data_IF_201357874576
#
_entry.id   IF_201357874576
#
_cell.length_a   1.000
_cell.length_b   1.000
_cell.length_c   1.000
_cell.angle_alpha   90.00
_cell.angle_beta   90.00
_cell.angle_gamma   90.00
#
_symmetry.space_group_name_H-M   'P 1'
#
loop_
_entity.id
_entity.type
_entity.pdbx_description
1 polymer ?
#
# COMPACT_ATOMS: atom_id res chain seq x y z
N UNK A 1 36.02 -35.06 12.11
CA UNK A 1 36.01 -33.50 11.02
C UNK A 1 34.88 -32.87 11.50
N UNK A 2 35.34 -32.08 12.24
CA UNK A 2 34.21 -31.08 13.05
C UNK A 2 33.41 -29.93 11.71
N UNK A 3 32.56 -29.83 11.93
CA UNK A 3 31.43 -29.42 11.27
C UNK A 3 31.90 -27.66 11.50
N UNK A 4 32.03 -26.56 10.70
CA UNK A 4 32.08 -25.07 10.83
C UNK A 4 30.30 -24.96 11.59
N UNK A 5 30.23 -25.34 12.51
CA UNK A 5 29.41 -23.85 13.24
C UNK A 5 29.67 -22.63 13.01
N UNK A 6 28.17 -22.29 12.29
CA UNK A 6 28.40 -20.59 12.05
C UNK A 6 27.67 -20.03 13.33
N UNK A 7 29.28 -20.07 14.20
CA UNK A 7 29.00 -19.05 15.09
C UNK A 7 29.52 -17.85 14.66
N UNK A 8 28.61 -16.79 14.33
CA UNK A 8 28.48 -15.42 13.80
C UNK A 8 30.17 -14.61 14.31
N UNK A 9 30.92 -15.15 13.80
CA UNK A 9 32.17 -14.55 14.35
C UNK A 9 32.19 -13.12 15.52
N UNK A 10 32.66 -13.31 16.46
CA UNK A 10 32.97 -11.64 17.18
C UNK A 10 33.63 -10.18 16.55
N UNK A 11 33.28 -10.52 14.99
CA UNK A 11 33.60 -9.29 14.84
C UNK A 11 32.70 -7.95 15.38
N UNK A 12 33.33 -7.06 15.73
CA UNK A 12 32.91 -5.79 15.74
C UNK A 12 32.06 -5.49 15.07
N UNK A 13 30.90 -5.09 14.64
CA UNK A 13 30.16 -4.85 13.29
C UNK A 13 29.94 -3.40 13.66
N UNK A 14 30.75 -1.96 13.71
CA UNK A 14 30.38 -1.11 13.22
C UNK A 14 29.27 -0.93 12.21
N UNK A 15 27.94 -0.87 12.76
CA UNK A 15 26.84 -0.32 12.30
C UNK A 15 26.66 1.25 12.32
N UNK A 16 26.68 2.23 11.62
CA UNK A 16 26.37 2.85 11.72
C UNK A 16 24.45 3.13 11.83
N UNK A 17 24.57 3.53 13.07
CA UNK A 17 22.85 3.62 13.39
C UNK A 17 22.02 3.84 12.12
N UNK A 18 21.16 3.00 11.76
CA UNK A 18 20.38 3.36 9.97
C UNK A 18 20.48 4.97 9.61
N UNK A 19 21.12 5.50 8.80
CA UNK A 19 21.14 6.75 8.64
C UNK A 19 19.34 6.72 7.73
N UNK A 20 19.33 5.57 6.88
CA UNK A 20 18.26 5.69 6.53
C UNK A 20 16.96 6.09 7.40
N UNK A 21 17.01 5.52 8.66
CA UNK A 21 15.64 6.12 9.57
C UNK A 21 15.84 7.50 9.69
N UNK A 22 16.83 8.03 9.95
CA UNK A 22 16.87 9.73 10.27
C UNK A 22 16.66 10.29 8.66
N UNK A 23 16.94 10.08 7.73
CA UNK A 23 16.84 10.30 6.64
C UNK A 23 15.35 10.05 5.98
N UNK A 24 14.70 8.60 6.44
CA UNK A 24 12.91 8.83 6.21
C UNK A 24 12.34 9.69 6.68
N UNK A 25 12.85 9.64 8.49
CA UNK A 25 11.73 10.34 9.82
C UNK A 25 11.92 12.06 8.80
N UNK A 26 13.64 12.51 8.45
CA UNK A 26 13.60 13.59 7.77
C UNK A 26 12.60 14.46 6.41
N UNK A 27 12.52 13.33 6.00
CA UNK A 27 12.09 13.00 4.37
C UNK A 27 10.12 13.50 4.50
N UNK A 28 9.85 12.23 5.93
CA UNK A 28 8.32 12.24 6.09
C UNK A 28 7.82 13.35 6.55
N UNK A 29 8.81 14.57 7.85
CA UNK A 29 8.43 15.65 7.74
C UNK A 29 8.20 16.89 6.98
N UNK A 30 8.32 16.69 5.60
CA UNK A 30 7.97 17.42 4.67
C UNK A 30 6.52 17.46 3.94
N UNK A 31 5.43 18.27 4.16
CA UNK A 31 4.39 18.19 3.72
C UNK A 31 4.34 18.16 2.11
N UNK A 32 4.04 17.27 1.17
CA UNK A 32 4.36 17.15 -0.29
C UNK A 32 2.89 16.71 -0.71
N UNK A 33 2.73 17.25 -1.69
CA UNK A 33 1.61 17.71 -2.78
C UNK A 33 1.69 15.93 -2.70
N UNK A 34 0.76 14.88 -2.66
CA UNK A 34 1.63 13.35 -2.11
C UNK A 34 0.21 12.96 -2.34
N UNK A 35 -0.18 11.35 -3.17
CA UNK A 35 -1.11 10.79 -3.53
C UNK A 35 -0.98 8.96 -3.17
N UNK A 36 -1.26 8.95 -2.23
CA UNK A 36 -0.79 6.75 -1.72
C UNK A 36 -1.98 5.74 -2.37
N UNK A 37 -1.79 4.45 -1.81
CA UNK A 37 -2.04 3.54 -2.74
C UNK A 37 -2.70 1.97 -2.20
N UNK A 38 -3.72 1.51 -2.45
CA UNK A 38 -3.82 0.35 -3.02
C UNK A 38 -5.05 0.52 -3.96
N UNK A 39 -4.27 0.59 -5.25
CA UNK A 39 -4.84 0.82 -6.34
C UNK A 39 -5.06 0.38 -7.73
N UNK A 40 -4.58 -1.48 -8.08
CA UNK A 40 -4.31 -2.01 -8.67
C UNK A 40 -5.89 -3.06 -9.09
N UNK A 41 -6.59 -3.26 -7.97
CA UNK A 41 -7.59 -3.69 -8.67
C UNK A 41 -9.43 -3.31 -7.90
N UNK A 42 -9.44 -2.00 -6.84
CA UNK A 42 -10.44 -1.30 -7.02
C UNK A 42 -10.35 -0.05 -7.23
N UNK A 43 -11.47 0.48 -7.58
CA UNK A 43 -11.65 1.83 -7.44
C UNK A 43 -11.59 2.24 -5.82
N UNK A 44 -10.49 3.51 -6.23
CA UNK A 44 -10.07 4.04 -4.85
C UNK A 44 -10.42 5.70 -5.54
N UNK A 45 -10.57 6.62 -4.34
CA UNK A 45 -10.00 7.95 -4.92
C UNK A 45 -9.36 8.42 -2.99
N UNK A 46 -8.48 9.87 -3.24
CA UNK A 46 -8.26 10.38 -2.29
C UNK A 46 -9.14 11.31 -1.87
N UNK A 47 -10.40 11.40 -2.57
CA UNK A 47 -11.66 12.12 -1.77
C UNK A 47 -12.43 10.96 -0.87
N UNK A 48 -12.18 9.72 -1.06
CA UNK A 48 -12.73 9.25 0.28
C UNK A 48 -11.71 9.66 1.78
N UNK A 49 -12.50 9.80 2.59
CA UNK A 49 -12.39 9.89 3.63
C UNK A 49 -11.34 8.85 4.52
N UNK A 50 -10.39 9.22 4.80
CA UNK A 50 -9.71 8.34 5.87
C UNK A 50 -9.97 8.03 7.24
N UNK A 51 -10.26 7.13 7.69
CA UNK A 51 -9.93 6.62 9.14
C UNK A 51 -9.10 7.60 9.49
N UNK A 52 -9.68 7.95 11.07
CA UNK A 52 -8.46 9.15 11.95
C UNK A 52 -7.56 8.10 12.74
N UNK A 53 -6.51 8.77 13.37
CA UNK A 53 -5.52 7.37 14.31
C UNK A 53 -6.70 6.66 15.64
N UNK A 54 -7.42 7.78 15.93
CA UNK A 54 -8.17 6.89 17.14
C UNK A 54 -9.36 6.38 15.97
N UNK A 55 -10.37 6.41 15.51
CA UNK A 55 -10.82 5.47 15.04
C UNK A 55 -10.30 3.87 14.70
N UNK A 56 -8.97 3.95 13.91
CA UNK A 56 -8.36 2.88 13.67
C UNK A 56 -7.85 2.08 15.13
N UNK A 57 -7.80 2.90 16.02
CA UNK A 57 -7.05 2.57 17.50
C UNK A 57 -8.58 1.44 18.52
N UNK A 58 -9.62 0.66 17.08
CA UNK A 58 -10.33 -0.01 17.50
C UNK A 58 -9.92 -1.53 18.35
N UNK A 59 -10.66 -1.97 19.38
CA UNK A 59 -10.81 -3.32 19.83
C UNK A 59 -9.84 -3.95 19.22
N UNK A 60 -10.54 -4.71 18.18
CA UNK A 60 -10.29 -5.35 17.00
C UNK A 60 -8.50 -4.71 16.38
N UNK A 61 -8.12 -3.85 16.37
CA UNK A 61 -6.97 -3.37 16.22
C UNK A 61 -5.78 -4.00 17.65
N UNK A 62 -6.29 -3.77 18.67
CA UNK A 62 -5.12 -3.81 19.69
C UNK A 62 -5.23 -5.68 19.91
N UNK A 63 -6.29 -6.46 19.40
CA UNK A 63 -6.12 -8.04 19.61
C UNK A 63 -4.75 -8.54 18.21
N UNK A 64 -5.35 -7.86 17.06
CA UNK A 64 -4.66 -8.07 15.84
C UNK A 64 -3.14 -7.93 15.88
N UNK A 65 -3.27 -6.71 16.45
CA UNK A 65 -1.36 -6.23 16.80
C UNK A 65 -0.99 -6.61 17.94
N UNK A 66 -1.85 -7.26 19.05
CA UNK A 66 -0.92 -8.36 19.83
C UNK A 66 -0.70 -9.88 19.47
N UNK A 67 -1.75 -10.27 18.79
CA UNK A 67 -1.48 -11.39 18.15
C UNK A 67 -0.04 -11.40 17.02
N UNK A 68 0.36 -10.03 16.89
CA UNK A 68 1.12 -10.34 15.58
C UNK A 68 2.65 -10.16 16.47
N UNK A 69 2.57 -9.31 17.18
CA UNK A 69 3.45 -9.32 18.55
C UNK A 69 3.43 -10.57 18.71
N UNK A 70 3.05 -11.47 19.14
CA UNK A 70 2.77 -12.70 19.86
C UNK A 70 3.96 -13.91 18.83
N UNK A 71 3.07 -13.61 17.73
CA UNK A 71 3.73 -14.91 16.22
C UNK A 71 5.11 -13.84 15.99
N UNK A 72 5.77 -12.67 16.27
CA UNK A 72 6.78 -12.55 15.82
C UNK A 72 8.12 -12.55 16.99
N UNK A 73 7.14 -12.83 18.21
CA UNK A 73 8.03 -12.99 19.42
C UNK A 73 8.17 -15.06 19.62
N UNK A 74 7.12 -15.41 18.78
CA UNK A 74 6.96 -17.06 18.87
C UNK A 74 8.49 -16.96 17.44
N UNK A 75 8.14 -16.83 16.33
CA UNK A 75 8.88 -16.94 15.70
C UNK A 75 10.70 -16.45 16.09
N UNK A 76 10.87 -15.57 16.69
CA UNK A 76 12.30 -15.56 17.53
C UNK A 76 12.77 -16.53 18.21
N UNK A 77 11.65 -16.87 19.17
CA UNK A 77 11.73 -18.32 19.86
C UNK A 77 12.41 -19.17 19.31
N UNK A 78 11.65 -19.71 17.67
CA UNK A 78 11.55 -20.54 17.20
C UNK A 78 12.78 -20.75 16.22
N UNK A 79 13.14 -19.42 15.95
CA UNK A 79 14.15 -19.37 15.00
C UNK A 79 15.27 -20.58 14.95
N UNK A 80 16.20 -20.79 16.11
CA UNK A 80 17.33 -21.43 16.46
C UNK A 80 16.50 -23.10 16.00
N UNK A 81 15.33 -23.17 16.23
CA UNK A 81 14.72 -24.69 16.30
C UNK A 81 14.73 -25.36 15.15
N UNK A 82 13.82 -24.16 14.28
CA UNK A 82 13.67 -24.30 12.82
C UNK A 82 14.50 -24.61 12.22
N UNK A 83 16.05 -23.97 12.32
CA UNK A 83 17.32 -24.19 11.53
C UNK A 83 18.02 -25.27 12.22
N UNK A 84 17.68 -25.20 12.98
CA UNK A 84 18.68 -26.91 13.31
C UNK A 84 17.58 -28.35 12.72
N UNK A 85 16.37 -27.70 12.17
CA UNK A 85 16.13 -29.23 11.42
C UNK A 85 16.32 -29.74 10.48
N UNK A 86 17.31 -30.95 10.46
CA UNK A 86 18.06 -31.24 9.39
C UNK A 86 17.58 -31.45 7.69
N UNK A 87 15.99 -31.06 7.41
CA UNK A 87 15.71 -30.84 6.40
C UNK A 87 15.84 -29.61 5.61
N UNK A 88 15.50 -28.88 6.69
CA UNK A 88 15.39 -27.21 6.45
C UNK A 88 16.73 -26.80 5.96
N UNK A 89 17.72 -27.44 6.84
CA UNK A 89 19.38 -26.90 6.32
C UNK A 89 19.88 -27.54 5.18
N UNK A 90 19.55 -28.26 4.62
CA UNK A 90 19.74 -28.81 3.29
C UNK A 90 19.02 -28.11 2.02
N UNK A 91 17.70 -27.66 2.79
CA UNK A 91 16.72 -26.49 1.92
C UNK A 91 17.64 -25.39 1.34
N UNK A 92 18.02 -25.22 2.54
CA UNK A 92 19.06 -23.88 2.59
C UNK A 92 20.14 -24.23 2.65
N UNK A 93 21.04 -24.91 2.22
CA UNK A 93 22.22 -25.34 1.84
C UNK A 93 22.07 -25.34 -0.20
N UNK A 94 20.87 -25.98 -0.10
CA UNK A 94 20.51 -25.65 -1.60
C UNK A 94 20.21 -24.76 -2.31
N UNK A 95 19.20 -23.64 -1.86
CA UNK A 95 19.12 -22.30 -2.35
C UNK A 95 20.14 -21.44 -2.18
N UNK A 96 21.28 -21.30 -1.08
CA UNK A 96 22.76 -20.88 -0.59
C UNK A 96 23.69 -20.79 -1.76
N UNK A 97 23.83 -22.31 -2.42
CA UNK A 97 24.48 -22.97 -3.83
C UNK A 97 24.48 -22.14 -5.37
N UNK A 98 22.71 -21.09 -4.85
CA UNK A 98 22.28 -20.64 -6.31
C UNK A 98 22.25 -18.95 -5.95
N UNK A 99 23.14 -18.84 -5.00
CA UNK A 99 23.52 -17.06 -4.60
C UNK A 99 24.62 -16.37 -5.86
N UNK A 100 24.82 -17.41 -6.62
CA UNK A 100 25.63 -16.07 -7.72
C UNK A 100 24.87 -15.62 -8.83
N UNK A 101 23.20 -16.67 -9.01
CA UNK A 101 22.35 -16.36 -9.69
C UNK A 101 21.43 -15.16 -9.62
N UNK A 102 21.57 -14.96 -8.30
CA UNK A 102 21.04 -13.73 -7.96
C UNK A 102 21.07 -12.34 -8.61
N UNK A 103 21.86 -11.90 -9.07
CA UNK A 103 22.27 -11.13 -10.13
C UNK A 103 21.34 -10.89 -11.37
N UNK A 104 21.76 -12.62 -11.80
CA UNK A 104 20.70 -12.39 -13.04
C UNK A 104 18.93 -12.39 -12.86
N UNK A 105 18.91 -13.14 -12.14
CA UNK A 105 17.42 -13.26 -11.60
C UNK A 105 16.82 -11.31 -11.54
N UNK A 106 17.42 -11.21 -10.87
CA UNK A 106 17.28 -9.60 -10.32
C UNK A 106 17.40 -8.75 -11.81
N UNK A 107 17.89 -8.71 -12.71
CA UNK A 107 17.86 -7.99 -13.95
C UNK A 107 17.02 -9.24 -14.83
N UNK A 108 16.89 -10.09 -14.84
CA UNK A 108 15.12 -10.47 -15.43
C UNK A 108 14.57 -10.01 -15.08
N UNK A 109 13.87 -10.34 -14.13
CA UNK A 109 12.71 -9.87 -13.48
C UNK A 109 12.32 -8.14 -13.50
N UNK A 110 13.41 -7.34 -13.11
CA UNK A 110 13.46 -6.00 -13.58
C UNK A 110 13.07 -5.49 -14.77
N UNK A 111 13.97 -6.56 -16.15
CA UNK A 111 13.74 -6.07 -17.17
C UNK A 111 12.55 -6.43 -17.84
N UNK A 112 12.03 -7.40 -17.34
CA UNK A 112 10.69 -7.95 -17.69
C UNK A 112 9.66 -6.86 -17.37
N UNK A 113 9.48 -6.79 -16.29
CA UNK A 113 8.98 -5.64 -15.53
C UNK A 113 8.58 -4.56 -16.37
N UNK A 114 9.86 -3.86 -16.32
CA UNK A 114 9.78 -2.69 -17.60
C UNK A 114 9.29 -2.82 -18.80
N UNK A 115 9.41 -4.51 -19.78
CA UNK A 115 8.99 -3.78 -21.29
C UNK A 115 7.37 -4.43 -20.43
N UNK A 116 6.75 -5.20 -19.63
CA UNK A 116 5.42 -5.04 -19.69
C UNK A 116 4.71 -3.80 -18.91
N UNK A 117 5.56 -2.94 -18.42
CA UNK A 117 5.08 -1.63 -18.16
C UNK A 117 5.07 -0.66 -19.48
N UNK A 118 5.64 -0.81 -20.00
CA UNK A 118 6.47 -0.21 -21.22
C UNK A 118 4.92 -0.44 -21.99
N UNK A 119 4.64 -2.02 -22.99
CA UNK A 119 3.84 -2.38 -23.41
C UNK A 119 2.55 -1.74 -22.63
N UNK A 120 1.81 -1.37 -21.57
CA UNK A 120 0.78 -1.02 -21.32
C UNK A 120 0.98 0.58 -21.38
N UNK A 121 1.90 1.05 -22.16
CA UNK A 121 1.89 2.62 -21.63
C UNK A 121 2.14 3.08 -20.18
N UNK A 122 2.66 2.22 -19.47
CA UNK A 122 2.76 2.57 -18.06
C UNK A 122 4.34 3.12 -17.16
N UNK A 123 4.41 3.71 -16.46
CA UNK A 123 5.81 3.81 -15.72
C UNK A 123 6.24 2.36 -14.45
N UNK A 124 6.94 2.34 -13.87
CA UNK A 124 7.18 1.70 -13.46
C UNK A 124 6.23 0.31 -12.76
N UNK A 125 4.55 0.78 -12.76
CA UNK A 125 3.58 0.35 -11.96
C UNK A 125 2.73 -0.01 -12.96
N UNK A 126 1.17 -1.10 -13.05
CA UNK A 126 0.65 -1.19 -14.05
C UNK A 126 -0.64 -0.03 -14.04
N UNK A 127 -0.17 0.74 -12.95
CA UNK A 127 -1.52 2.01 -12.40
C UNK A 127 -1.19 3.74 -12.69
N UNK A 128 0.38 3.52 -12.95
CA UNK A 128 1.03 4.79 -12.74
C UNK A 128 0.96 5.05 -14.59
N UNK A 129 0.25 5.54 -15.09
CA UNK A 129 -0.10 5.98 -16.70
C UNK A 129 0.67 7.30 -16.56
N UNK A 130 1.80 7.82 -18.08
CA UNK A 130 2.32 8.59 -18.29
C UNK A 130 1.67 9.13 -19.55
N UNK A 131 1.90 10.33 -19.78
CA UNK A 131 1.29 11.22 -20.96
C UNK A 131 2.77 11.59 -21.64
N UNK A 132 3.84 11.46 -21.19
CA UNK A 132 5.16 11.80 -21.30
C UNK A 132 5.86 10.47 -21.62
N UNK A 133 5.42 10.20 -23.52
CA UNK A 133 6.34 9.46 -23.75
C UNK A 133 7.79 8.61 -24.37
N UNK A 134 8.32 10.15 -23.72
CA UNK A 134 9.75 10.16 -23.90
C UNK A 134 10.00 9.45 -22.41
N UNK A 135 9.54 9.11 -21.41
CA UNK A 135 9.61 8.62 -19.57
C UNK A 135 9.51 6.73 -20.13
N UNK A 136 8.80 6.68 -21.03
CA UNK A 136 8.36 5.16 -21.46
C UNK A 136 9.76 4.71 -22.11
N UNK A 137 9.83 5.31 -22.95
CA UNK A 137 11.47 5.36 -24.13
C UNK A 137 12.60 5.27 -23.09
N UNK A 138 12.59 5.95 -22.18
CA UNK A 138 13.41 6.28 -20.96
C UNK A 138 13.83 4.44 -20.12
N UNK A 139 12.41 4.32 -20.08
CA UNK A 139 12.33 2.92 -19.04
C UNK A 139 12.85 1.84 -19.95
N UNK A 140 12.73 1.37 -21.62
CA UNK A 140 12.91 0.64 -22.70
C UNK A 140 14.56 0.80 -22.85
N UNK A 141 15.05 2.02 -22.49
CA UNK A 141 16.60 2.09 -22.66
C UNK A 141 17.18 1.71 -21.37
N UNK A 142 16.63 1.64 -20.03
CA UNK A 142 17.09 1.07 -18.73
C UNK A 142 16.81 -0.47 -19.02
N UNK A 143 15.87 -0.88 -19.23
CA UNK A 143 15.60 -2.52 -19.77
C UNK A 143 16.73 -3.09 -20.50
N UNK A 144 17.25 -1.84 -21.46
CA UNK A 144 18.19 -3.01 -22.60
C UNK A 144 19.36 -2.84 -21.99
N UNK A 145 19.49 -1.73 -20.68
CA UNK A 145 21.37 -1.87 -19.98
C UNK A 145 21.19 -2.80 -19.22
N UNK A 146 19.50 -3.64 -18.52
CA UNK A 146 19.85 -4.53 -17.83
C UNK A 146 20.38 -6.01 -18.29
N UNK A 147 20.18 -5.74 -19.87
CA UNK A 147 20.48 -7.36 -20.67
C UNK A 147 22.49 -7.48 -20.35
N UNK A 148 23.01 -6.36 -20.36
CA UNK A 148 24.44 -6.59 -20.18
C UNK A 148 24.88 -6.55 -19.38
N UNK A 149 25.73 -7.40 -18.48
CA UNK A 149 26.41 -7.30 -16.74
C UNK A 149 27.62 -5.77 -16.63
N UNK A 150 28.20 -5.42 -17.84
CA UNK A 150 28.63 -4.32 -17.49
C UNK A 150 27.74 -3.06 -17.93
N UNK A 151 26.96 -3.05 -17.54
CA UNK A 151 25.78 -1.79 -18.20
C UNK A 151 24.91 -1.82 -16.79
N UNK A 152 25.30 -2.67 -16.03
CA UNK A 152 24.19 -3.21 -14.75
C UNK A 152 24.06 -1.73 -14.13
N UNK A 153 25.57 -0.87 -13.73
CA UNK A 153 25.27 0.06 -12.52
C UNK A 153 24.47 1.28 -13.11
N UNK A 154 24.63 1.50 -14.13
CA UNK A 154 24.25 2.57 -15.34
C UNK A 154 22.59 2.38 -15.68
N UNK A 155 21.90 0.91 -15.74
CA UNK A 155 20.59 0.65 -15.17
C UNK A 155 20.09 0.84 -14.07
N UNK A 156 21.21 0.53 -12.70
CA UNK A 156 20.82 0.97 -11.60
C UNK A 156 20.44 2.60 -11.57
N UNK A 157 21.67 3.12 -11.83
CA UNK A 157 20.99 4.97 -11.93
C UNK A 157 19.89 5.28 -12.74
N UNK A 158 19.51 5.11 -13.87
CA UNK A 158 18.25 4.69 -14.86
C UNK A 158 17.30 4.29 -14.07
N UNK A 159 17.43 3.75 -13.24
CA UNK A 159 15.93 3.11 -12.10
C UNK A 159 16.15 3.91 -11.14
N UNK A 160 16.69 4.75 -10.88
CA UNK A 160 16.67 6.07 -9.94
C UNK A 160 16.09 7.06 -10.03
N UNK A 161 16.45 7.65 -11.35
CA UNK A 161 16.05 8.33 -12.28
C UNK A 161 14.38 8.47 -12.54
N UNK A 162 14.25 7.18 -12.76
CA UNK A 162 13.11 6.82 -13.40
C UNK A 162 11.86 6.94 -12.22
N UNK A 163 12.72 6.59 -11.39
CA UNK A 163 11.71 6.65 -9.50
C UNK A 163 12.03 7.75 -9.15
N UNK A 164 12.65 9.00 -9.51
CA UNK A 164 12.40 10.36 -8.96
C UNK A 164 11.66 10.92 -10.26
N UNK A 165 11.56 10.89 -11.04
CA UNK A 165 10.56 11.35 -12.38
C UNK A 165 9.43 11.20 -12.15
N UNK A 166 9.35 9.83 -11.56
CA UNK A 166 7.74 9.26 -11.29
C UNK A 166 7.06 9.73 -9.85
N UNK A 167 8.52 10.49 -8.92
CA UNK A 167 7.86 11.11 -7.86
C UNK A 167 7.47 12.27 -8.15
N UNK A 168 7.63 13.29 -9.40
CA UNK A 168 7.47 14.22 -9.98
C UNK A 168 6.36 14.83 -10.72
N UNK A 169 5.99 13.45 -11.21
CA UNK A 169 4.74 12.94 -12.12
C UNK A 169 3.55 12.47 -10.96
N UNK A 170 3.55 11.77 -9.92
CA UNK A 170 2.44 11.38 -9.53
C UNK A 170 2.97 11.53 -7.75
N UNK A 171 3.85 12.03 -7.25
CA UNK A 171 3.76 12.86 -5.81
C UNK A 171 4.48 11.86 -4.86
N UNK A 172 4.98 12.30 -3.79
CA UNK A 172 5.89 11.34 -3.37
C UNK A 172 5.34 10.29 -2.70
N UNK A 173 4.20 10.63 -1.32
CA UNK A 173 3.30 9.71 -1.25
C UNK A 173 2.83 8.63 -1.89
N UNK A 174 2.91 8.89 -2.88
CA UNK A 174 2.50 8.01 -4.07
C UNK A 174 3.14 7.05 -4.55
N UNK A 175 4.87 7.34 -4.22
CA UNK A 175 5.84 6.76 -5.17
C UNK A 175 6.65 5.71 -3.80
N UNK A 176 6.06 6.01 -2.11
CA UNK A 176 6.25 5.18 -1.43
C UNK A 176 5.79 3.66 -1.65
N UNK A 177 4.89 3.74 -1.88
CA UNK A 177 4.25 2.14 -2.48
C UNK A 177 5.19 1.46 -3.42
N UNK A 178 5.98 2.35 -4.27
CA UNK A 178 6.70 1.57 -5.34
C UNK A 178 8.30 1.93 -4.57
N UNK A 179 8.66 1.90 -3.57
CA UNK A 179 10.07 2.41 -2.64
C UNK A 179 10.98 1.02 -3.25
N UNK A 180 10.36 -0.11 -3.52
CA UNK A 180 10.84 -0.95 -3.77
C UNK A 180 11.78 -0.92 -5.32
N UNK A 181 10.90 0.09 -5.76
CA UNK A 181 12.06 0.38 -7.56
C UNK A 181 13.29 1.16 -7.17
N UNK A 182 12.99 1.96 -6.37
CA UNK A 182 14.60 2.78 -5.81
C UNK A 182 15.18 1.59 -5.02
N UNK A 183 14.98 0.93 -4.33
CA UNK A 183 15.68 -0.26 -3.50
C UNK A 183 16.48 -1.07 -4.72
N UNK A 184 15.94 -1.63 -5.52
CA UNK A 184 16.12 -2.28 -6.82
C UNK A 184 17.30 -1.78 -7.58
N UNK A 185 17.17 -0.30 -7.17
CA UNK A 185 18.43 0.82 -8.24
C UNK A 185 19.41 0.60 -7.76
N UNK A 186 19.22 0.87 -6.57
CA UNK A 186 20.09 0.67 -5.55
C UNK A 186 21.16 -0.56 -5.47
N UNK A 187 20.33 -1.52 -5.56
CA UNK A 187 20.54 -2.98 -5.65
C UNK A 187 21.71 -2.84 -7.01
N UNK A 188 21.12 -2.92 -7.77
CA UNK A 188 22.35 -2.71 -8.81
C UNK A 188 23.31 -1.86 -9.25
N UNK A 189 23.03 -0.01 -8.38
CA UNK A 189 24.52 0.71 -8.68
C UNK A 189 25.27 0.31 -7.40
N UNK A 190 24.81 -0.59 -6.51
CA UNK A 190 25.96 -1.15 -5.17
C UNK A 190 26.74 -2.18 -6.43
N UNK A 191 26.47 -3.11 -6.89
CA UNK A 191 27.11 -4.10 -7.31
C UNK A 191 28.34 -3.97 -7.77
N UNK A 192 28.86 -2.95 -7.79
CA UNK A 192 30.05 -2.69 -9.01
C UNK A 192 31.03 -1.28 -7.88
N UNK A 193 30.70 -1.17 -7.03
CA UNK A 193 31.34 -0.20 -5.75
C UNK A 193 32.29 -0.67 -5.80
N UNK A 194 33.59 0.11 -5.57
CA UNK A 194 35.05 -0.58 -5.23
C UNK A 194 34.66 -0.87 -4.09
N UNK A 195 34.42 0.21 -2.85
CA UNK A 195 34.68 -0.64 -1.77
C UNK A 195 32.94 -1.65 -1.42
N UNK A 196 34.33 -2.68 -0.16
CA UNK A 196 32.84 -3.74 -0.06
C UNK A 196 32.06 -2.97 0.33
N UNK A 197 32.29 -2.14 1.41
CA UNK A 197 31.45 -1.71 2.67
C UNK A 197 29.97 -0.78 1.78
N UNK A 198 29.90 -0.40 0.76
CA UNK A 198 28.98 -0.35 -0.33
C UNK A 198 28.01 -1.68 -1.11
N UNK A 199 28.72 -2.75 -1.48
CA UNK A 199 28.75 -3.76 -1.96
C UNK A 199 27.02 -4.26 -1.15
N UNK A 200 28.26 -4.48 0.19
CA UNK A 200 26.91 -5.06 0.98
C UNK A 200 25.95 -4.77 1.96
N UNK A 201 25.39 -3.47 1.36
CA UNK A 201 23.94 -2.64 1.42
C UNK A 201 23.05 -2.98 0.17
N UNK A 202 23.65 -3.74 -0.84
CA UNK A 202 22.79 -4.16 -1.92
C UNK A 202 21.43 -4.83 -1.18
N UNK A 203 21.69 -5.99 -0.46
CA UNK A 203 20.61 -6.81 -0.21
C UNK A 203 19.80 -6.20 0.98
N UNK A 204 20.61 -5.34 1.94
CA UNK A 204 19.72 -4.66 2.98
C UNK A 204 18.76 -3.69 2.53
N UNK A 205 19.26 -3.49 1.49
CA UNK A 205 18.54 -2.42 0.77
C UNK A 205 17.01 -2.68 0.17
N UNK A 206 17.29 -3.82 -0.49
CA UNK A 206 15.86 -4.79 -1.36
C UNK A 206 14.87 -5.33 0.35
N UNK A 207 15.72 -5.85 1.04
CA UNK A 207 14.99 -6.11 2.56
C UNK A 207 14.39 -4.66 3.55
N UNK A 208 14.76 -3.84 3.43
CA UNK A 208 13.84 -2.44 3.74
C UNK A 208 12.93 -2.39 2.93
N UNK A 209 12.98 -1.75 1.42
CA UNK A 209 12.26 -1.37 1.00
C UNK A 209 11.00 -1.91 0.67
N UNK A 210 10.90 -3.07 0.39
CA UNK A 210 10.34 -4.25 0.14
C UNK A 210 9.51 -4.54 1.57
N UNK A 211 9.73 -4.84 2.57
CA UNK A 211 9.74 -4.58 4.23
C UNK A 211 8.69 -3.40 4.24
N UNK A 212 9.40 -2.34 3.96
CA UNK A 212 8.62 -1.05 3.97
C UNK A 212 7.73 -0.97 2.91
N UNK A 213 7.31 -1.26 1.81
CA UNK A 213 6.22 -1.52 1.15
C UNK A 213 5.01 -2.56 1.61
N UNK A 214 5.40 -3.20 1.87
CA UNK A 214 4.38 -4.30 2.95
C UNK A 214 3.66 -3.73 4.21
N UNK A 215 4.14 -3.15 4.83
CA UNK A 215 4.40 -2.52 5.99
C UNK A 215 3.13 -1.15 5.80
N UNK A 216 3.80 -0.39 5.15
CA UNK A 216 2.73 0.52 4.32
C UNK A 216 1.50 0.04 3.66
N UNK A 217 1.51 -0.78 2.84
CA UNK A 217 0.05 -1.22 2.27
C UNK A 217 -0.53 -1.75 3.52
N UNK A 218 -0.28 -2.55 4.50
CA UNK A 218 -0.93 -2.62 5.48
C UNK A 218 -1.66 -2.35 6.53
N UNK A 219 -0.63 -0.68 6.50
CA UNK A 219 -1.49 0.90 7.08
C UNK A 219 -2.45 1.11 6.17
N UNK A 220 -2.16 1.12 5.29
CA UNK A 220 -3.12 1.79 4.18
C UNK A 220 -4.91 1.27 4.34
N UNK A 221 -4.63 -0.53 4.26
CA UNK A 221 -5.89 -0.82 4.61
C UNK A 221 -6.46 -1.00 6.17
N UNK A 222 -5.60 -0.54 6.89
CA UNK A 222 -6.20 0.22 8.43
C UNK A 222 -6.90 2.09 7.92
N UNK A 223 -6.14 2.36 7.08
CA UNK A 223 -6.71 3.87 7.15
C UNK A 223 -8.10 4.06 6.09
N UNK A 224 -7.90 3.15 5.19
CA UNK A 224 -8.57 3.44 3.93
C UNK A 224 -9.36 1.90 3.66
N UNK A 225 -9.89 1.03 4.64
CA UNK A 225 -10.95 0.13 4.87
C UNK A 225 -11.62 -0.27 3.29
N UNK A 226 -12.37 0.69 3.53
CA UNK A 226 -12.88 0.92 1.96
C UNK A 226 -12.75 0.32 1.28
N UNK A 227 -11.16 0.63 0.59
CA UNK A 227 -11.12 0.30 -0.69
C UNK A 227 -10.89 -1.08 -0.85
N UNK A 228 -10.69 -1.96 0.18
CA UNK A 228 -10.00 -3.46 0.36
C UNK A 228 -11.67 -3.78 0.26
N UNK A 229 -12.77 -3.36 1.05
CA UNK A 229 -14.34 -3.82 1.35
C UNK A 229 -14.43 -4.03 0.12
N UNK A 230 -14.95 -2.70 -1.06
CA UNK A 230 -15.47 -2.64 -2.29
C UNK A 230 -14.59 -3.73 -3.05
N UNK A 231 -13.64 -4.32 -3.45
CA UNK A 231 -12.94 -5.60 -3.59
C UNK A 231 -13.28 -7.29 -3.08
N UNK A 232 -13.77 -6.90 -2.13
CA UNK A 232 -14.72 -8.11 -1.20
C UNK A 232 -16.15 -8.49 -1.53
N UNK A 233 -16.15 -7.19 -2.24
CA UNK A 233 -17.89 -7.11 -2.59
C UNK A 233 -18.04 -7.75 -4.08
N UNK A 234 -17.21 -6.82 -4.49
CA UNK A 234 -16.57 -7.91 -6.30
C UNK A 234 -16.37 -9.28 -6.29
N UNK A 235 -15.34 -9.32 -5.55
CA UNK A 235 -14.71 -10.98 -5.37
C UNK A 235 -15.20 -11.52 -3.30
N UNK A 236 -16.28 -12.21 -3.46
CA UNK A 236 -16.42 -11.97 -2.05
C UNK A 236 -15.79 -13.47 -1.57
N UNK A 237 -15.56 -14.61 -2.59
CA UNK A 237 -14.21 -15.78 -2.35
C UNK A 237 -13.26 -15.33 -1.62
N UNK A 238 -12.56 -14.49 -1.97
CA UNK A 238 -11.21 -13.72 -0.99
C UNK A 238 -11.31 -13.86 0.18
N UNK A 239 -12.52 -13.37 1.06
CA UNK A 239 -12.66 -13.43 2.37
C UNK A 239 -12.99 -14.75 3.18
N UNK A 240 -12.51 -15.54 1.97
CA UNK A 240 -13.04 -17.18 3.34
C UNK A 240 -14.33 -17.38 3.45
N UNK A 241 -15.46 -16.20 3.35
CA UNK A 241 -16.62 -16.42 4.33
C UNK A 241 -16.74 -15.60 5.73
N UNK A 242 -15.44 -15.26 6.28
CA UNK A 242 -15.35 -14.27 7.33
C UNK A 242 -16.11 -12.37 6.79
N UNK A 243 -16.08 -12.48 7.94
CA UNK A 243 -16.85 -10.70 7.99
C UNK A 243 -15.78 -9.57 7.15
N UNK A 244 -16.01 -8.49 6.75
CA UNK A 244 -15.50 -7.48 5.82
C UNK A 244 -14.21 -7.18 6.44
N UNK A 245 -15.18 -6.82 8.01
CA UNK A 245 -14.06 -5.32 8.48
C UNK A 245 -13.31 -6.30 9.37
N UNK A 246 -13.28 -7.10 9.99
CA UNK A 246 -12.10 -8.37 10.51
C UNK A 246 -11.15 -8.78 9.18
N UNK A 247 -11.53 -9.24 7.56
CA UNK A 247 -10.77 -9.58 7.13
C UNK A 247 -9.41 -8.77 6.65
N UNK A 248 -10.29 -7.63 6.68
CA UNK A 248 -9.76 -6.33 6.27
C UNK A 248 -8.45 -6.11 7.06
N UNK A 249 -9.02 -6.06 8.28
CA UNK A 249 -8.19 -5.51 9.75
C UNK A 249 -6.62 -6.50 9.83
N UNK A 250 -7.13 -8.20 9.67
CA UNK A 250 -6.59 -8.90 9.94
C UNK A 250 -5.24 -9.20 8.36
N UNK A 251 -5.48 -8.76 7.41
CA UNK A 251 -4.70 -8.81 6.14
C UNK A 251 -4.19 -7.48 6.31
N UNK A 252 -4.38 -6.64 7.12
CA UNK A 252 -3.63 -4.98 7.00
C UNK A 252 -2.58 -6.04 8.25
N UNK A 253 -3.07 -6.49 9.11
CA UNK A 253 -1.74 -6.84 10.42
C UNK A 253 -0.94 -7.78 9.36
N UNK A 254 -1.27 -8.72 9.07
CA UNK A 254 -0.33 -10.23 8.58
C UNK A 254 0.38 -9.61 7.52
N UNK A 255 0.11 -8.41 6.68
CA UNK A 255 0.95 -7.53 5.85
C UNK A 255 2.23 -6.79 6.65
N UNK A 256 1.72 -6.00 7.70
CA UNK A 256 2.47 -5.16 8.57
C UNK A 256 3.69 -6.47 9.17
N UNK A 257 3.08 -7.01 9.68
CA UNK A 257 3.90 -8.90 10.18
C UNK A 257 5.08 -8.67 9.31
N UNK A 258 4.44 -9.43 8.07
CA UNK A 258 5.40 -9.90 7.19
C UNK A 258 6.62 -8.91 6.87
N UNK A 259 6.01 -7.40 6.76
CA UNK A 259 7.56 -6.89 6.46
C UNK A 259 8.09 -6.28 7.56
N UNK A 260 7.53 -6.22 8.84
CA UNK A 260 8.87 -6.00 9.85
C UNK A 260 9.77 -7.34 9.66
N UNK A 261 9.13 -8.60 9.52
CA UNK A 261 9.90 -9.61 9.84
C UNK A 261 11.08 -9.88 8.57
N UNK A 262 10.90 -9.71 7.22
CA UNK A 262 11.75 -9.29 6.38
C UNK A 262 12.72 -7.87 6.20
N UNK A 263 12.23 -7.34 6.93
CA UNK A 263 12.81 -6.02 7.22
C UNK A 263 14.39 -6.45 8.24
N UNK A 264 13.85 -7.08 8.99
CA UNK A 264 14.99 -7.50 10.34
C UNK A 264 15.16 -8.76 10.08
N UNK A 265 15.18 -9.60 8.45
CA UNK A 265 15.31 -11.02 8.29
C UNK A 265 15.51 -11.92 9.01
N UNK A 266 13.84 -11.93 9.38
CA UNK A 266 13.77 -13.23 10.82
C UNK A 266 12.83 -14.06 9.67
N UNK A 267 13.23 -14.74 9.59
CA UNK A 267 13.23 -16.38 9.05
C UNK A 267 12.61 -16.02 7.24
N UNK A 268 13.74 -15.25 6.52
CA UNK A 268 13.89 -14.53 5.50
C UNK A 268 13.04 -15.18 3.87
N UNK A 269 13.74 -16.70 3.98
CA UNK A 269 13.56 -17.32 3.35
C UNK A 269 12.41 -18.48 2.93
N UNK A 270 11.82 -18.75 4.68
CA UNK A 270 10.32 -19.09 4.72
C UNK A 270 9.74 -18.23 4.26
N UNK A 271 9.46 -17.07 4.94
CA UNK A 271 8.96 -15.99 4.61
C UNK A 271 8.97 -15.42 3.03
N UNK A 272 9.89 -15.67 2.33
CA UNK A 272 9.98 -15.47 1.29
C UNK A 272 8.90 -16.32 0.15
N UNK A 273 9.04 -17.76 0.55
CA UNK A 273 8.06 -18.26 -0.10
C UNK A 273 6.79 -18.44 0.01
N UNK A 274 6.52 -18.02 1.27
CA UNK A 274 5.18 -17.68 1.99
C UNK A 274 4.33 -16.61 1.43
N UNK A 275 5.18 -15.48 0.87
CA UNK A 275 4.71 -14.27 0.53
C UNK A 275 4.50 -15.09 -1.30
N UNK A 276 5.26 -15.84 -1.50
CA UNK A 276 5.66 -15.83 -3.05
C UNK A 276 4.08 -16.72 -3.24
N UNK A 277 4.20 -17.61 -2.56
CA UNK A 277 2.66 -18.83 -3.03
C UNK A 277 1.81 -18.10 -2.77
N UNK A 278 1.57 -16.68 -1.45
CA UNK A 278 0.25 -16.24 -1.69
C UNK A 278 -0.14 -15.25 -2.89
N UNK A 279 1.06 -14.27 -3.86
CA UNK A 279 0.78 -13.86 -4.50
C UNK A 279 0.64 -14.50 -5.97
N UNK A 280 0.98 -15.49 -6.03
CA UNK A 280 0.64 -16.82 -7.01
C UNK A 280 -0.77 -17.54 -6.79
N UNK A 281 -1.57 -17.28 -5.53
CA UNK A 281 -2.59 -17.47 -5.49
C UNK A 281 -3.58 -16.78 -5.99
N UNK A 282 -3.00 -15.81 -5.54
CA UNK A 282 -4.36 -14.54 -5.87
C UNK A 282 -4.27 -14.06 -7.06
N UNK A 283 -3.20 -14.36 -8.09
CA UNK A 283 -3.07 -14.28 -9.72
C UNK A 283 -4.37 -15.10 -10.29
N UNK A 284 -4.51 -16.08 -9.42
CA UNK A 284 -5.87 -16.93 -10.04
C UNK A 284 -7.15 -16.39 -10.14
N UNK A 285 -7.05 -15.03 -9.33
CA UNK A 285 -8.34 -14.46 -9.54
C UNK A 285 -8.05 -13.02 -10.03
N UNK A 286 -7.13 -12.38 -10.30
CA UNK A 286 -6.55 -10.87 -10.35
C UNK A 286 -6.15 -11.24 -11.83
N UNK A 287 -5.37 -12.40 -12.33
CA UNK A 287 -5.21 -12.73 -13.77
C UNK A 287 -3.62 -11.61 -14.30
N UNK A 288 -3.50 -11.06 -15.34
CA UNK A 288 -2.62 -9.95 -15.95
C UNK A 288 -2.39 -9.14 -14.93
N UNK A 289 -3.15 -8.01 -14.16
CA UNK A 289 -2.92 -7.16 -13.53
C UNK A 289 -1.68 -7.11 -12.29
N UNK A 290 -2.06 -8.60 -11.56
CA UNK A 290 -1.21 -9.19 -10.77
C UNK A 290 0.42 -9.77 -10.91
N UNK A 291 -0.12 -10.50 -12.14
CA UNK A 291 1.27 -11.25 -12.49
C UNK A 291 2.31 -9.68 -12.72
N UNK A 292 1.92 -8.31 -13.38
CA UNK A 292 2.58 -7.11 -13.87
C UNK A 292 3.39 -6.69 -12.72
N UNK A 293 2.22 -6.31 -11.60
CA UNK A 293 2.46 -5.58 -10.46
C UNK A 293 3.58 -6.40 -9.33
N UNK A 294 3.13 -7.26 -9.48
CA UNK A 294 4.18 -8.74 -8.44
C UNK A 294 5.86 -9.58 -9.00
N UNK A 295 5.61 -9.15 -10.11
CA UNK A 295 6.73 -9.74 -11.22
C UNK A 295 8.67 -9.26 -10.40
N UNK A 296 8.42 -7.81 -10.44
CA UNK A 296 9.42 -7.57 -9.54
C UNK A 296 9.46 -8.11 -8.09
N UNK A 297 8.21 -7.49 -7.13
CA UNK A 297 8.33 -8.42 -6.25
C UNK A 297 8.66 -10.51 -6.14
N UNK A 298 8.28 -10.73 -6.37
CA UNK A 298 8.58 -12.34 -6.77
C UNK A 298 10.04 -12.38 -6.76
N UNK A 299 10.56 -12.03 -8.16
CA UNK A 299 12.32 -11.55 -8.29
C UNK A 299 12.94 -11.48 -7.43
N UNK A 300 12.71 -10.46 -6.45
CA UNK A 300 13.37 -9.84 -5.70
C UNK A 300 13.07 -10.87 -4.01
N UNK A 301 12.26 -11.55 -3.74
CA UNK A 301 11.80 -12.70 -2.91
C UNK A 301 12.65 -14.31 -3.15
N UNK A 302 12.52 -14.44 -5.02
CA UNK A 302 13.98 -15.27 -5.04
C UNK A 302 14.95 -15.07 -5.03
N UNK A 303 15.34 -13.51 -5.18
CA UNK A 303 16.76 -12.89 -4.22
C UNK A 303 17.06 -13.37 -2.95
N UNK A 304 15.96 -13.27 -2.18
CA UNK A 304 16.28 -13.70 -0.86
C UNK A 304 16.20 -14.89 -0.63
N UNK A 305 15.60 -15.97 -1.15
CA UNK A 305 15.52 -17.29 -1.55
C UNK A 305 17.37 -17.54 -1.15
N UNK A 306 17.61 -17.16 -2.24
CA UNK A 306 19.16 -17.90 -2.88
C UNK A 306 20.03 -17.28 -1.90
N UNK A 307 20.09 -15.72 -1.18
CA UNK A 307 21.06 -15.20 -0.54
C UNK A 307 20.97 -14.95 0.53
N UNK A 308 19.53 -15.35 0.91
CA UNK A 308 19.48 -15.15 2.96
C UNK A 308 19.87 -14.04 2.88
N UNK A 309 20.10 -13.72 4.46
CA UNK A 309 20.65 -11.95 5.22
C UNK A 309 21.57 -11.52 4.42
N UNK A 310 22.43 -12.56 3.56
CA UNK A 310 23.83 -11.45 2.49
C UNK A 310 24.94 -11.94 3.88
N UNK A 311 25.78 -10.61 3.75
CA UNK A 311 26.97 -10.23 4.46
C UNK A 311 26.83 -9.55 5.12
N UNK A 312 25.87 -8.68 5.23
CA UNK A 312 25.47 -7.17 6.11
C UNK A 312 24.95 -8.34 7.34
N UNK A 313 24.95 -7.81 8.35
CA UNK A 313 24.37 -8.29 9.78
C UNK A 313 23.02 -7.89 9.65
N UNK A 314 22.24 -8.86 10.59
CA UNK A 314 20.79 -8.22 10.59
C UNK A 314 20.52 -7.51 11.22
N UNK A 315 19.48 -5.79 11.41
CA UNK A 315 19.42 -5.47 12.58
C UNK A 315 18.93 -5.74 14.19
N UNK A 316 18.67 -6.78 14.20
CA UNK A 316 18.32 -7.52 15.66
C UNK A 316 19.50 -8.87 16.01
N UNK A 317 20.34 -9.13 15.01
CA UNK A 317 21.15 -10.00 15.62
C UNK A 317 22.23 -9.63 16.29
N UNK A 318 22.95 -8.37 16.57
CA UNK A 318 23.76 -7.75 17.20
C UNK A 318 23.14 -8.01 18.83
N UNK A 319 22.09 -8.30 19.31
CA UNK A 319 21.62 -8.79 20.47
C UNK A 319 21.54 -10.22 20.17
N UNK A 320 23.21 -10.70 20.53
CA UNK A 320 23.50 -12.76 20.58
C UNK A 320 22.83 -13.03 21.37
N UNK A 321 22.15 -12.70 22.79
CA UNK A 321 21.10 -13.37 23.98
C UNK A 321 19.96 -13.20 23.49
N UNK A 322 19.41 -14.59 23.26
CA UNK A 322 17.79 -14.37 22.66
C UNK A 322 16.33 -13.85 23.75
N UNK A 323 17.57 -14.26 25.60
CA UNK A 323 16.81 -13.51 26.28
C UNK A 323 16.59 -11.89 26.43
N UNK A 324 17.58 -11.16 25.40
CA UNK A 324 16.99 -9.20 25.14
C UNK A 324 16.81 -9.76 23.73
N UNK A 325 16.92 -10.82 22.69
CA UNK A 325 16.45 -10.38 21.36
C UNK A 325 15.13 -10.56 20.98
N UNK A 326 14.13 -11.65 21.78
CA UNK A 326 12.54 -11.64 21.92
C UNK A 326 12.31 -10.07 22.08
N UNK A 327 12.14 -9.75 23.63
CA UNK A 327 12.02 -8.50 23.74
C UNK A 327 12.22 -6.87 23.42
N UNK A 328 13.40 -7.45 22.64
CA UNK A 328 14.15 -6.14 21.38
C UNK A 328 13.14 -5.92 19.93
N UNK A 329 12.99 -7.61 19.90
CA UNK A 329 11.87 -7.98 18.89
C UNK A 329 10.33 -7.25 19.09
N UNK A 330 9.86 -7.82 20.24
CA UNK A 330 8.52 -7.13 20.48
C UNK A 330 8.78 -5.34 20.44
N UNK A 331 9.42 -5.12 20.74
CA UNK A 331 9.56 -3.74 21.05
C UNK A 331 9.67 -2.70 19.99
N UNK A 332 10.87 -3.37 18.53
CA UNK A 332 11.02 -3.28 17.87
C UNK A 332 9.71 -3.00 16.92
N UNK A 333 9.11 -3.96 16.57
CA UNK A 333 7.64 -4.07 15.81
C UNK A 333 6.48 -3.37 16.31
N UNK A 334 6.25 -3.41 18.06
CA UNK A 334 5.72 -2.01 18.42
C UNK A 334 5.58 -0.76 18.11
N UNK A 335 6.96 -0.55 18.07
CA UNK A 335 7.23 1.25 17.91
C UNK A 335 7.81 1.53 16.00
N UNK A 336 7.60 0.67 15.90
CA UNK A 336 7.59 0.84 14.28
C UNK A 336 6.06 0.83 13.51
N UNK A 337 5.45 0.02 14.10
CA UNK A 337 3.50 0.32 13.64
C UNK A 337 3.60 2.08 14.53
N UNK A 338 3.11 2.27 15.40
CA UNK A 338 3.58 3.47 15.68
C UNK A 338 3.91 4.42 14.98
N UNK A 339 5.72 4.34 14.75
CA UNK A 339 6.14 5.39 14.08
C UNK A 339 5.80 5.35 12.25
N UNK A 340 5.12 4.52 12.15
CA UNK A 340 4.75 4.21 10.53
C UNK A 340 3.25 4.85 10.26
N UNK A 341 2.58 4.29 10.99
CA UNK A 341 0.85 4.41 10.99
C UNK A 341 0.48 6.38 11.21
N UNK A 342 1.82 6.93 12.21
CA UNK A 342 1.21 8.12 12.73
C UNK A 342 1.52 9.21 11.42
N UNK A 343 2.42 9.02 10.59
CA UNK A 343 2.62 10.13 9.67
C UNK A 343 1.96 9.21 8.13
N UNK A 344 1.38 8.07 8.03
CA UNK A 344 0.48 7.22 7.51
C UNK A 344 -0.94 8.18 7.42
N UNK A 345 -1.33 8.53 8.98
CA UNK A 345 -2.63 9.19 9.05
C UNK A 345 -3.01 10.69 8.81
N UNK A 346 -1.62 10.98 9.35
CA UNK A 346 -1.77 12.76 8.80
C UNK A 346 -1.27 12.91 7.82
N UNK A 347 -0.80 12.46 6.85
CA UNK A 347 -0.51 12.58 5.61
C UNK A 347 -1.60 12.30 4.42
N UNK A 348 -2.46 11.40 5.34
CA UNK A 348 -3.47 10.63 4.22
C UNK A 348 -4.93 12.10 4.97
N UNK A 349 -4.90 12.73 6.11
CA UNK A 349 -5.84 13.86 6.02
C UNK A 349 -5.10 14.62 5.55
N UNK A 350 -4.48 15.43 5.68
CA UNK A 350 -3.84 16.40 4.88
C UNK A 350 -3.87 16.40 3.95
N UNK A 351 -3.73 15.25 2.75
CA UNK A 351 -3.91 15.24 1.40
C UNK A 351 -5.54 15.10 1.04
N UNK A 352 -6.26 14.52 2.09
CA UNK A 352 -7.80 14.40 1.73
C UNK A 352 -8.59 15.81 2.30
N UNK A 353 -8.06 17.10 3.15
CA UNK A 353 -8.53 18.05 3.26
C UNK A 353 -8.02 18.83 2.58
N UNK A 354 -7.06 18.63 1.76
CA UNK A 354 -6.68 19.65 0.51
C UNK A 354 -7.03 19.75 -0.43
N UNK A 355 -7.16 18.41 -0.89
CA UNK A 355 -8.43 18.05 -2.24
C UNK A 355 -10.01 18.48 -1.92
N UNK A 356 -10.74 18.23 -0.83
CA UNK A 356 -11.82 18.88 -0.45
C UNK A 356 -12.04 20.25 -0.42
N UNK A 357 -10.75 20.83 -0.11
CA UNK A 357 -10.79 22.65 -0.10
C UNK A 357 -10.74 22.90 -1.63
N UNK A 358 -9.87 22.01 -2.64
CA UNK A 358 -9.69 22.27 -3.82
C UNK A 358 -10.96 22.40 -4.65
N UNK A 359 -11.69 21.32 -4.38
CA UNK A 359 -12.93 20.79 -5.03
C UNK A 359 -13.97 22.29 -4.37
N UNK A 360 -13.76 22.62 -3.13
CA UNK A 360 -14.99 23.88 -2.98
C UNK A 360 -14.78 24.96 -3.62
N UNK A 361 -12.90 25.57 -3.65
CA UNK A 361 -12.40 26.33 -4.30
C UNK A 361 -12.51 26.66 -6.02
N UNK A 362 -12.78 25.30 -6.70
CA UNK A 362 -13.20 25.34 -7.65
C UNK A 362 -14.37 24.72 -7.87
N UNK A 363 -15.52 25.27 -7.29
CA UNK A 363 -16.44 24.99 -7.87
C UNK A 363 -17.16 25.44 -8.89
N UNK A 364 -18.43 24.81 -9.81
CA UNK A 364 -18.63 24.95 -10.78
C UNK A 364 -20.01 25.63 -11.03
N UNK A 365 -20.09 27.02 -11.16
CA UNK A 365 -21.28 27.27 -11.41
C UNK A 365 -22.27 26.66 -12.59
N UNK A 366 -23.06 26.17 -12.38
CA UNK A 366 -24.35 25.16 -13.38
C UNK A 366 -25.46 26.30 -13.59
N UNK A 367 -25.55 26.13 -14.47
CA UNK A 367 -26.62 26.95 -15.15
C UNK A 367 -28.10 27.40 -14.78
N UNK A 368 -28.56 28.41 -14.71
CA UNK A 368 -29.76 28.95 -13.84
C UNK A 368 -30.76 28.67 -14.70
N UNK A 369 -32.38 28.56 -13.46
CA UNK A 369 -33.56 28.23 -14.24
C UNK A 369 -33.89 27.10 -14.43
N UNK A 370 -35.03 26.17 -15.26
CA UNK A 370 -36.01 24.82 -14.89
C UNK A 370 -34.49 23.22 -15.64
N UNK A 371 -33.67 24.22 -15.87
CA UNK A 371 -32.11 23.34 -16.23
C UNK A 371 -31.24 22.95 -15.41
N UNK A 372 -31.71 23.65 -14.58
CA UNK A 372 -30.46 23.80 -13.68
C UNK A 372 -30.81 22.47 -12.95
N UNK A 373 -29.36 21.74 -12.40
CA UNK A 373 -29.52 20.12 -11.55
C UNK A 373 -30.08 20.67 -10.36
N UNK A 374 -31.35 20.28 -9.73
CA UNK A 374 -31.61 19.54 -8.45
C UNK A 374 -31.39 18.15 -7.82
N UNK A 375 -31.31 18.19 -6.77
CA UNK A 375 -30.99 17.04 -5.41
C UNK A 375 -33.00 16.96 -4.71
N UNK A 376 -33.36 15.99 -4.32
CA UNK A 376 -33.77 15.60 -3.22
C UNK A 376 -33.14 14.30 -3.01
N UNK A 377 -33.35 13.78 -1.53
CA UNK A 377 -33.41 12.23 -1.00
C UNK A 377 -34.53 11.47 -0.23
N UNK A 378 -34.56 10.77 -0.35
CA UNK A 378 -35.82 9.62 0.15
C UNK A 378 -34.90 8.53 0.99
N UNK A 379 -35.55 8.50 1.96
CA UNK A 379 -34.86 7.67 3.26
C UNK A 379 -35.94 6.55 3.18
N UNK A 380 -35.28 5.48 2.82
CA UNK A 380 -36.21 3.65 3.10
C UNK A 380 -35.95 2.98 4.55
N UNK A 381 -36.34 2.48 5.21
CA UNK A 381 -36.04 1.50 5.56
C UNK A 381 -35.87 0.22 5.43
N UNK A 382 -34.74 -0.44 5.86
CA UNK A 382 -34.09 -1.57 4.64
C UNK A 382 -34.98 -2.65 5.53
N UNK A 383 -35.76 -3.34 4.99
CA UNK A 383 -36.33 -5.10 5.39
C UNK A 383 -35.39 -6.13 6.37
N UNK A 384 -34.01 -5.58 5.87
CA UNK A 384 -32.90 -6.75 6.51
C UNK A 384 -32.27 -5.88 7.49
N UNK A 385 -31.48 -4.99 7.30
CA UNK A 385 -30.49 -3.83 8.30
C UNK A 385 -30.50 -2.31 7.50
N UNK A 386 -30.35 -1.39 8.27
CA UNK A 386 -29.71 -0.16 7.68
C UNK A 386 -30.82 -0.01 7.34
N UNK A 387 -30.64 0.98 6.19
CA UNK A 387 -31.05 1.95 5.45
C UNK A 387 -31.17 2.26 3.82
N UNK A 388 -32.20 2.47 2.62
CA UNK A 388 -31.77 2.24 1.44
C UNK A 388 -32.30 3.87 1.21
N UNK A 389 -31.32 4.37 1.01
CA UNK A 389 -30.70 6.02 0.57
C UNK A 389 -31.46 6.54 -1.09
N UNK A 390 -32.04 7.12 -1.62
CA UNK A 390 -32.50 6.99 -2.62
C UNK A 390 -32.34 8.68 -2.81
N UNK A 391 -31.36 9.25 -4.35
CA UNK A 391 -31.12 9.97 -5.09
C UNK A 391 -32.01 10.36 -6.39
N UNK A 392 -32.86 11.31 -5.79
CA UNK A 392 -34.00 12.16 -6.59
C UNK A 392 -33.33 13.23 -7.74
N UNK A 393 -32.18 13.14 -8.65
CA UNK A 393 -31.70 14.03 -9.24
C UNK A 393 -32.46 14.75 -10.24
N UNK A 394 -32.54 16.02 -10.77
CA UNK A 394 -33.07 16.41 -11.93
C UNK A 394 -31.89 17.06 -12.71
N UNK A 395 -32.06 17.05 -13.86
CA UNK A 395 -31.35 17.29 -14.69
C UNK A 395 -29.67 17.40 -14.71
N UNK A 396 -29.66 15.79 -14.06
CA UNK A 396 -28.21 15.74 -13.50
C UNK A 396 -27.91 14.04 -14.05
N UNK A 397 -27.43 13.75 -14.78
CA UNK A 397 -26.74 12.10 -15.11
C UNK A 397 -26.09 11.64 -14.38
N UNK A 398 -25.70 10.40 -13.41
CA UNK A 398 -24.50 10.04 -12.99
C UNK A 398 -23.93 9.36 -14.25
N UNK A 399 -22.66 9.69 -13.90
CA UNK A 399 -21.43 9.30 -15.13
C UNK A 399 -20.32 8.55 -13.82
N UNK A 400 -20.22 7.36 -13.77
CA UNK A 400 -19.58 6.66 -13.22
C UNK A 400 -18.25 6.24 -14.13
N UNK A 401 -18.37 6.38 -15.42
CA UNK A 401 -17.24 5.82 -16.35
C UNK A 401 -16.10 6.92 -16.60
N UNK A 402 -16.85 7.90 -16.23
CA UNK A 402 -16.28 9.78 -16.66
C UNK A 402 -15.66 10.09 -15.15
N UNK A 403 -15.87 9.05 -13.73
CA UNK A 403 -15.48 10.05 -12.78
C UNK A 403 -13.76 9.95 -12.88
N UNK A 404 -13.25 11.31 -12.21
CA UNK A 404 -12.33 11.72 -12.10
C UNK A 404 -11.45 12.42 -13.25
N UNK A 405 -12.02 12.15 -14.67
CA UNK A 405 -12.11 13.24 -15.53
C UNK A 405 -12.60 14.64 -15.75
N UNK A 406 -12.00 15.54 -17.07
CA UNK A 406 -13.07 16.47 -17.09
C UNK A 406 -14.64 16.57 -17.01
N UNK A 407 -14.81 17.79 -16.41
CA UNK A 407 -16.27 18.46 -15.87
C UNK A 407 -16.87 18.37 -17.45
N UNK A 408 -18.32 17.91 -17.46
CA UNK A 408 -19.18 18.03 -18.59
C UNK A 408 -20.88 19.04 -17.34
N UNK A 409 -21.24 19.58 -18.19
CA UNK A 409 -22.77 20.13 -17.77
C UNK A 409 -23.32 19.38 -17.36
N UNK A 410 -24.04 18.97 -15.78
CA UNK A 410 -25.30 18.34 -15.28
C UNK A 410 -24.72 16.69 -15.77
N UNK A 411 -23.13 16.71 -15.45
CA UNK A 411 -23.18 15.63 -15.29
C UNK A 411 -22.10 15.33 -14.14
N UNK A 412 -21.79 13.97 -13.47
CA UNK A 412 -20.91 13.59 -12.65
C UNK A 412 -21.12 12.62 -11.36
N UNK A 413 -21.27 12.56 -10.26
CA UNK A 413 -21.60 12.21 -9.21
C UNK A 413 -21.60 12.53 -8.04
N UNK A 414 -22.45 12.23 -6.70
CA UNK A 414 -23.02 12.76 -5.75
C UNK A 414 -22.43 11.95 -4.52
N UNK A 415 -22.06 12.72 -3.44
CA UNK A 415 -20.80 12.55 -2.10
C UNK A 415 -21.86 12.92 -0.96
N UNK A 416 -21.60 11.73 0.05
CA UNK A 416 -22.92 11.26 0.71
C UNK A 416 -22.11 11.41 2.10
N UNK A 417 -23.01 12.39 3.04
CA UNK A 417 -22.29 12.77 4.40
C UNK A 417 -22.90 12.20 5.47
N UNK A 418 -22.83 12.04 6.35
CA UNK A 418 -23.66 11.56 8.01
C UNK A 418 -22.74 12.34 8.65
N UNK A 419 -23.44 13.14 9.72
CA UNK A 419 -23.33 14.10 10.71
C UNK A 419 -21.46 15.22 10.09
N UNK A 420 -22.24 15.46 9.09
CA UNK A 420 -21.17 16.28 8.22
C UNK A 420 -19.28 15.43 7.75
N UNK A 421 -19.35 14.39 8.46
CA UNK A 421 -18.28 13.64 7.59
C UNK A 421 -18.97 12.76 5.95
N UNK A 422 -17.87 12.82 5.18
CA UNK A 422 -18.13 11.90 4.12
C UNK A 422 -17.79 10.38 4.36
N UNK A 423 -19.01 10.05 3.83
CA UNK A 423 -18.95 8.94 4.09
C UNK A 423 -18.95 7.68 2.84
N UNK A 424 -19.40 8.12 1.80
CA UNK A 424 -19.05 7.75 0.35
C UNK A 424 -19.19 8.52 -1.05
N UNK A 425 -19.12 8.08 -2.01
CA UNK A 425 -19.66 8.69 -3.53
C UNK A 425 -20.72 7.60 -3.89
N UNK A 426 -21.49 8.60 -4.35
CA UNK A 426 -22.29 7.32 -5.43
C UNK A 426 -22.58 7.91 -6.27
N UNK A 427 -22.16 6.69 -7.71
CA UNK A 427 -22.28 6.88 -8.95
C UNK A 427 -23.80 6.44 -9.66
N UNK A 428 -24.75 6.17 -8.78
CA UNK A 428 -26.14 6.19 -8.78
C UNK A 428 -27.10 6.36 -8.04
N UNK A 429 -28.59 6.40 -8.16
CA UNK A 429 -29.46 7.03 -7.73
C UNK A 429 -29.88 6.56 -6.01
N UNK A 430 -29.17 5.06 -5.67
CA UNK A 430 -29.53 4.22 -4.51
C UNK A 430 -28.27 3.77 -4.19
N UNK A 431 -28.44 3.72 -2.52
CA UNK A 431 -27.34 3.46 -1.41
C UNK A 431 -27.40 2.91 -0.40
N UNK A 432 -26.94 1.48 -0.31
CA UNK A 432 -27.38 1.34 0.86
C UNK A 432 -26.21 1.43 2.39
N UNK A 433 -27.04 2.45 3.30
CA UNK A 433 -26.45 2.66 3.90
C UNK A 433 -26.99 1.92 5.42
N UNK A 434 -25.81 1.03 5.82
CA UNK A 434 -25.86 -0.25 6.74
C UNK A 434 -25.52 -0.06 8.10
N UNK A 435 -24.68 1.34 8.37
CA UNK A 435 -24.23 1.55 9.55
C UNK A 435 -24.57 3.10 10.48
N UNK A 436 -25.32 2.74 11.31
CA UNK A 436 -25.70 4.33 11.97
C UNK A 436 -25.56 3.82 12.98
N UNK A 437 -24.81 4.70 14.21
CA UNK A 437 -25.15 3.95 15.86
C UNK A 437 -26.41 4.59 15.98
N UNK A 438 -27.03 4.16 17.08
CA UNK A 438 -28.36 4.70 17.93
C UNK A 438 -28.32 5.95 18.35
N UNK A 439 -29.43 7.03 17.58
CA UNK A 439 -29.15 8.17 17.79
C UNK A 439 -30.08 8.90 16.50
N UNK A 440 -29.35 10.15 16.69
CA UNK A 440 -30.04 11.37 15.79
C UNK A 440 -28.87 11.71 14.92
N UNK A 441 -29.05 11.23 13.70
CA UNK A 441 -27.63 11.43 12.49
C UNK A 441 -28.43 12.62 11.28
N UNK A 442 -27.81 13.72 11.24
CA UNK A 442 -27.37 14.66 9.91
C UNK A 442 -27.33 13.55 8.48
N UNK A 443 -28.04 13.39 7.70
CA UNK A 443 -27.53 12.85 6.51
C UNK A 443 -27.56 14.00 5.63
N UNK A 444 -26.63 14.55 4.99
CA UNK A 444 -26.58 15.24 3.91
C UNK A 444 -26.01 15.03 2.32
N UNK A 445 -26.42 15.36 0.86
CA UNK A 445 -25.96 14.83 -0.06
C UNK A 445 -25.60 16.21 -0.87
N UNK A 446 -24.23 15.72 -1.82
CA UNK A 446 -24.10 16.73 -2.38
C UNK A 446 -23.82 16.46 -4.06
N UNK A 447 -24.33 17.47 -4.94
CA UNK A 447 -24.02 16.61 -6.53
C UNK A 447 -22.61 17.27 -6.88
N UNK A 448 -21.76 16.53 -7.41
CA UNK A 448 -20.11 16.88 -7.81
C UNK A 448 -19.74 16.57 -9.18
N UNK A 449 -19.29 17.18 -10.34
CA UNK A 449 -18.67 16.81 -11.18
C UNK A 449 -18.04 15.95 -11.46
N UNK A 450 -17.63 15.31 -12.55
CA UNK A 450 -16.34 14.34 -12.97
C UNK A 450 -15.16 14.39 -12.12
N UNK A 451 -14.59 15.84 -12.08
CA UNK A 451 -13.42 16.22 -11.73
C UNK A 451 -13.76 16.58 -10.00
N UNK A 452 -15.11 15.96 -9.08
CA UNK A 452 -15.17 16.38 -8.04
C UNK A 452 -14.98 18.03 -7.54
N UNK A 453 -14.97 18.43 -8.27
CA UNK A 453 -15.64 20.23 -7.93
C UNK A 453 -17.20 20.30 -7.75
N UNK A 454 -17.55 21.17 -6.77
CA UNK A 454 -18.62 21.10 -6.36
C UNK A 454 -19.38 21.87 -7.19
N UNK A 455 -20.60 21.22 -7.43
CA UNK A 455 -21.39 22.24 -8.41
C UNK A 455 -22.74 23.07 -7.64
N UNK A 456 -22.73 24.04 -8.14
CA UNK A 456 -23.39 25.28 -7.59
C UNK A 456 -24.58 25.95 -8.41
N UNK A 457 -25.60 26.36 -7.47
CA UNK A 457 -26.51 27.21 -8.32
C UNK A 457 -27.06 28.24 -8.23
N UNK A 458 -26.43 29.55 -8.12
CA UNK A 458 -25.92 30.68 -7.14
C UNK A 458 -25.75 30.93 -6.22
N UNK A 459 -24.18 30.08 -6.75
CA UNK A 459 -23.32 30.11 -5.78
C UNK A 459 -23.55 29.46 -4.31
N UNK A 460 -24.21 28.56 -4.43
CA UNK A 460 -25.09 27.21 -3.57
C UNK A 460 -24.73 26.05 -3.60
N UNK A 461 -23.97 25.30 -3.17
CA UNK A 461 -23.93 23.58 -3.67
C UNK A 461 -25.63 23.23 -3.73
N UNK A 462 -25.19 22.07 -5.07
CA UNK A 462 -26.58 21.66 -5.38
C UNK A 462 -26.62 20.09 -4.35
N UNK A 463 -27.00 20.90 -3.30
CA UNK A 463 -27.05 19.65 -1.86
C UNK A 463 -28.76 19.44 -1.29
N UNK A 464 -28.71 18.28 -0.80
CA UNK A 464 -30.21 17.86 0.01
C UNK A 464 -29.53 17.35 1.63
N UNK A 465 -30.54 17.58 2.40
CA UNK A 465 -30.25 17.09 3.76
C UNK A 465 -31.65 16.60 4.03
N UNK A 466 -31.57 15.78 5.33
CA UNK A 466 -32.47 15.08 6.09
C UNK A 466 -31.93 14.64 7.37
N UNK A 467 -32.46 14.58 8.50
CA UNK A 467 -32.76 13.93 9.64
C UNK A 467 -33.04 12.80 10.13
N UNK A 468 -32.36 11.70 10.62
CA UNK A 468 -32.68 10.60 10.72
C UNK A 468 -32.66 10.18 11.94
N UNK A 469 -33.69 9.61 12.95
CA UNK A 469 -33.31 8.92 14.26
C UNK A 469 -33.65 7.35 14.03
N UNK A 470 -32.31 6.34 14.76
CA UNK A 470 -32.37 5.56 14.84
C UNK A 470 -32.18 4.50 16.35
N UNK A 471 -33.54 4.53 15.96
CA UNK A 471 -33.34 4.31 17.97
C UNK A 471 -32.89 2.95 17.92
N UNK A 472 -32.59 2.66 20.02
CA UNK A 472 -32.25 1.51 20.13
C UNK A 472 -33.30 0.67 20.05
N UNK A 473 -33.15 -0.18 19.60
CA UNK A 473 -33.96 -1.22 19.85
C UNK A 473 -34.26 -1.80 21.88
N UNK A 474 -34.92 -1.86 22.64
CA UNK A 474 -34.49 -2.38 24.18
C UNK A 474 -34.66 -3.43 24.00
N UNK A 475 -33.34 -4.05 24.50
CA UNK A 475 -32.99 -5.53 25.26
C UNK A 475 -33.84 -6.70 25.26
#
# INVERSE_FOLDING_TARGET
MTMPTTRFGSRRWTTPAPLWTVVMLAILARPSSAEAHVKWFSEFSFDDRPLSFREILAPLFFLLWGLSVAVSVTLTLLEERITRIGWVSRVDDWFASKKEHSLFVMRLGAGVTLIWCWQAGKLLAPDLSTEADWIVWLQIAVAILLVFDRTVRLAGAGLLALYVLAISQFGFFRMLDYLLWAGVGWFFLAQGARKDRVRITALPALYATLGFCLIWLGIEKLVYPSWSKLLLEEHPVLALGVEHDFFVSAAAMVEIGLGFMIMVCLQERLLALTISLLFVLTTLVFGREEVVGHTLIHTVLIVFLFSGPGEAAPPLHWISDLKWRVPATALAFILMVGMLMVPYTFGAAYVFEKRSRHAREGAIEVGEGANAPRLAIAFHKDSVTGWNLELIAENFEFTPAAAGGDPAPGQGHAHLYVDGEKVARLYGPWYHLRDLAPGRHTISVTLNANNHAALTVKGRPVEASTEIEVLTLPE
#
